data_IF_264594536631
#
_entry.id   IF_264594536631
#
_cell.length_a   1.000
_cell.length_b   1.000
_cell.length_c   1.000
_cell.angle_alpha   90.00
_cell.angle_beta   90.00
_cell.angle_gamma   90.00
#
_symmetry.space_group_name_H-M   'P 1'
#
loop_
_entity.id
_entity.type
_entity.pdbx_description
1 polymer ?
#
# COMPACT_ATOMS: atom_id res chain seq x y z
N UNK A 1 25.53 4.70 4.46
CA UNK A 1 25.30 4.16 3.44
C UNK A 1 26.56 3.58 2.38
N UNK A 2 26.40 2.00 2.67
CA UNK A 2 27.46 1.52 1.44
C UNK A 2 26.35 1.81 0.05
N UNK A 3 27.50 2.91 -0.83
CA UNK A 3 27.01 2.76 -2.43
C UNK A 3 26.70 1.80 -3.18
N UNK A 4 25.31 1.37 -3.31
CA UNK A 4 24.77 0.16 -3.87
C UNK A 4 25.59 0.12 -5.18
N UNK A 5 26.19 -0.53 -6.22
CA UNK A 5 26.80 -1.18 -7.64
C UNK A 5 25.51 -0.64 -8.65
N UNK A 6 26.05 0.24 -9.48
CA UNK A 6 25.04 0.27 -10.60
C UNK A 6 25.38 -0.85 -11.74
N UNK A 7 24.36 -1.29 -12.50
CA UNK A 7 24.29 -1.54 -13.81
C UNK A 7 23.85 -0.23 -14.70
N UNK A 8 24.18 -0.15 -15.95
CA UNK A 8 23.40 1.16 -16.80
C UNK A 8 21.77 0.83 -16.67
N UNK A 9 21.21 1.89 -16.26
CA UNK A 9 20.30 1.40 -16.06
C UNK A 9 19.05 1.77 -17.74
N UNK A 10 18.45 0.20 -18.10
CA UNK A 10 17.57 0.39 -18.99
C UNK A 10 16.04 1.03 -18.20
N UNK A 11 15.83 2.08 -18.17
CA UNK A 11 14.93 2.80 -18.32
C UNK A 11 13.08 2.75 -17.89
N UNK A 12 12.76 1.50 -17.13
CA UNK A 12 11.49 1.18 -17.46
C UNK A 12 10.66 1.90 -15.85
N UNK A 13 9.70 2.69 -16.34
CA UNK A 13 8.89 3.41 -15.74
C UNK A 13 8.36 2.96 -14.36
N UNK A 14 8.57 2.57 -13.40
CA UNK A 14 7.25 2.11 -12.06
C UNK A 14 5.90 1.78 -12.64
N UNK A 15 5.39 0.95 -12.52
CA UNK A 15 4.09 0.86 -13.07
C UNK A 15 2.87 1.80 -12.40
N UNK A 16 2.15 1.48 -13.05
CA UNK A 16 1.03 2.60 -12.42
C UNK A 16 0.11 1.88 -11.23
N UNK A 17 0.29 0.79 -11.10
CA UNK A 17 -0.60 -0.84 -10.05
C UNK A 17 0.30 -0.21 -8.57
N UNK A 18 2.07 0.20 -8.87
CA UNK A 18 2.59 0.59 -7.83
C UNK A 18 2.25 1.81 -7.37
N UNK A 19 1.82 2.17 -7.64
CA UNK A 19 0.84 3.94 -6.90
C UNK A 19 0.26 3.14 -6.32
N UNK A 20 -0.54 2.07 -5.97
CA UNK A 20 -1.58 1.72 -4.74
C UNK A 20 -1.17 1.18 -3.63
N UNK A 21 -1.76 1.35 -2.70
CA UNK A 21 -1.62 0.70 -1.90
C UNK A 21 -0.91 -0.61 -0.70
N UNK A 22 -0.01 -0.69 -0.57
CA UNK A 22 0.83 -2.14 -0.11
C UNK A 22 -0.14 -3.00 1.39
N UNK A 23 -1.05 -3.77 0.76
CA UNK A 23 -1.91 -4.61 1.44
C UNK A 23 -1.08 -6.15 2.32
N UNK A 24 0.25 -6.00 1.93
CA UNK A 24 1.57 -6.75 2.49
C UNK A 24 1.80 -6.21 3.79
N UNK A 25 1.41 -5.21 4.02
CA UNK A 25 2.29 -3.99 5.14
C UNK A 25 1.89 -4.59 6.17
N UNK A 26 2.85 -4.86 7.17
CA UNK A 26 3.53 -5.33 8.68
C UNK A 26 2.58 -4.32 9.35
N UNK A 27 2.64 -2.93 8.66
CA UNK A 27 1.59 -1.74 10.23
C UNK A 27 0.11 -2.15 9.57
N UNK A 28 -0.09 -2.46 8.22
CA UNK A 28 -1.65 -3.22 7.87
C UNK A 28 -1.92 -4.35 8.63
N UNK A 29 -1.06 -4.96 9.50
CA UNK A 29 -1.20 -6.20 10.23
C UNK A 29 -1.02 -7.64 9.53
N UNK A 30 -0.65 -7.46 8.13
CA UNK A 30 -0.11 -8.84 7.60
C UNK A 30 1.31 -9.60 8.25
N UNK A 31 0.74 -10.56 7.68
CA UNK A 31 1.58 -11.83 8.79
C UNK A 31 1.66 -12.88 7.83
N UNK A 32 3.20 -13.79 8.15
CA UNK A 32 3.77 -14.52 7.84
C UNK A 32 2.75 -16.27 8.66
N UNK A 33 2.06 -17.17 8.12
CA UNK A 33 1.38 -17.79 8.82
C UNK A 33 1.92 -19.13 8.47
N UNK A 34 3.09 -19.15 7.52
CA UNK A 34 3.77 -20.45 7.52
C UNK A 34 4.88 -20.54 6.58
N UNK A 35 6.05 -20.47 6.91
CA UNK A 35 7.23 -20.74 5.71
C UNK A 35 8.17 -22.15 5.83
N UNK A 36 8.33 -22.70 4.80
CA UNK A 36 8.72 -24.09 4.66
C UNK A 36 9.90 -24.18 5.41
N UNK A 37 10.98 -23.15 5.18
CA UNK A 37 12.29 -22.88 5.71
C UNK A 37 12.65 -21.19 6.51
N UNK A 38 13.39 -21.22 7.20
CA UNK A 38 13.68 -19.82 7.48
C UNK A 38 15.53 -20.07 8.19
N UNK A 39 16.53 -20.45 7.40
CA UNK A 39 17.66 -20.72 7.77
C UNK A 39 18.56 -19.67 8.04
N UNK A 40 18.21 -18.83 6.84
CA UNK A 40 19.35 -17.46 6.85
C UNK A 40 18.80 -16.21 6.85
N UNK A 41 17.29 -16.19 6.84
CA UNK A 41 16.61 -14.86 7.89
C UNK A 41 15.59 -15.45 7.74
N UNK A 42 14.25 -14.91 8.66
CA UNK A 42 13.03 -14.85 8.57
C UNK A 42 12.24 -14.37 7.69
N UNK A 43 11.11 -14.79 7.29
CA UNK A 43 10.15 -15.05 6.11
C UNK A 43 9.28 -13.55 6.56
N UNK A 44 9.30 -13.02 7.58
CA UNK A 44 8.83 -11.57 7.73
C UNK A 44 9.26 -11.01 7.90
N UNK A 45 10.67 -10.36 7.65
CA UNK A 45 11.30 -9.16 6.43
C UNK A 45 11.02 -9.01 5.48
N UNK A 46 10.04 -9.71 4.91
CA UNK A 46 8.82 -9.58 3.28
C UNK A 46 8.08 -8.39 3.45
N UNK A 47 7.41 -8.47 5.09
CA UNK A 47 6.27 -7.52 4.94
C UNK A 47 6.49 -6.20 5.77
N UNK A 48 8.01 -5.77 5.69
CA UNK A 48 8.38 -4.56 6.21
C UNK A 48 8.55 -3.64 5.50
N UNK A 49 7.46 -2.09 6.02
CA UNK A 49 7.27 -1.04 5.25
C UNK A 49 8.82 -0.36 4.76
N UNK A 50 10.24 -0.74 5.95
CA UNK A 50 11.49 0.15 5.79
C UNK A 50 11.90 -0.45 4.62
N UNK A 51 12.90 0.07 3.53
CA UNK A 51 13.77 -0.51 2.42
C UNK A 51 14.55 -1.10 3.32
N UNK A 52 14.75 -2.41 2.61
CA UNK A 52 15.87 -3.29 3.03
C UNK A 52 17.39 -2.81 3.32
N UNK A 53 18.22 -3.05 4.29
CA UNK A 53 19.72 -2.61 4.94
C UNK A 53 20.62 -3.85 4.51
N UNK A 54 21.47 -3.09 4.26
CA UNK A 54 23.19 -4.17 4.07
C UNK A 54 23.89 -3.53 5.46
N UNK A 55 24.04 -4.15 6.59
CA UNK A 55 25.46 -4.27 7.56
C UNK A 55 26.17 -5.20 7.34
N UNK A 56 27.72 -4.71 6.52
CA UNK A 56 28.88 -4.55 6.58
C UNK A 56 29.01 -5.38 8.03
N UNK A 57 29.83 -6.57 7.42
CA UNK A 57 30.80 -7.68 8.59
C UNK A 57 29.67 -8.11 9.78
N UNK A 58 28.45 -7.92 9.80
CA UNK A 58 27.30 -8.74 10.17
C UNK A 58 26.95 -9.81 10.02
N UNK A 59 27.36 -10.89 11.08
CA UNK A 59 26.85 -12.36 11.04
C UNK A 59 25.91 -12.84 12.05
N UNK A 60 25.23 -14.00 11.76
CA UNK A 60 24.23 -14.89 12.64
C UNK A 60 25.27 -15.99 13.03
N UNK A 61 24.26 -17.10 13.65
CA UNK A 61 24.36 -18.48 13.79
C UNK A 61 24.68 -18.89 12.91
N UNK A 62 23.84 -18.42 12.10
CA UNK A 62 23.29 -18.98 11.04
C UNK A 62 24.00 -19.03 9.30
N UNK A 63 24.87 -17.98 9.39
CA UNK A 63 25.04 -17.24 7.93
C UNK A 63 25.18 -15.41 8.04
N UNK A 64 25.60 -15.21 7.24
CA UNK A 64 25.50 -13.06 6.93
C UNK A 64 23.63 -13.28 7.16
N UNK A 65 24.27 -11.87 7.67
CA UNK A 65 22.86 -11.24 8.00
C UNK A 65 22.17 -11.35 6.95
N UNK A 66 20.81 -10.95 6.76
CA UNK A 66 20.48 -10.78 5.67
C UNK A 66 18.85 -9.57 5.82
N UNK A 67 18.73 -8.65 5.53
CA UNK A 67 17.48 -8.38 5.60
C UNK A 67 15.96 -8.47 4.78
N UNK A 68 15.85 -9.60 5.07
CA UNK A 68 15.20 -10.53 3.87
C UNK A 68 14.74 -11.68 4.10
N UNK A 69 13.93 -12.46 3.68
CA UNK A 69 13.64 -13.64 3.50
C UNK A 69 14.86 -14.86 2.82
N UNK A 70 15.43 -15.89 3.74
CA UNK A 70 16.62 -16.60 2.67
C UNK A 70 16.55 -18.11 3.34
N UNK A 71 16.54 -18.92 2.21
CA UNK A 71 16.04 -20.06 2.75
C UNK A 71 17.75 -21.16 2.75
N UNK A 72 17.55 -22.01 3.02
CA UNK A 72 18.63 -22.87 2.52
C UNK A 72 18.69 -23.41 1.19
N UNK A 73 19.94 -23.37 1.09
CA UNK A 73 20.36 -23.92 -0.95
C UNK A 73 19.44 -25.53 -0.44
N UNK A 74 18.87 -25.86 -1.81
CA UNK A 74 18.00 -27.36 -1.73
C UNK A 74 18.59 -27.67 -2.17
N UNK A 75 18.56 -29.22 -1.77
CA UNK A 75 19.26 -30.51 -2.12
C UNK A 75 18.31 -31.39 -2.07
N UNK A 76 16.94 -31.33 -2.02
CA UNK A 76 15.87 -32.12 -2.47
C UNK A 76 15.09 -31.74 -3.10
N UNK A 77 14.11 -32.96 -3.42
CA UNK A 77 13.01 -32.09 -4.57
C UNK A 77 12.51 -31.18 -4.32
N UNK A 78 11.36 -30.20 -4.89
CA UNK A 78 10.84 -29.62 -5.18
C UNK A 78 11.25 -28.03 -4.39
N UNK A 79 10.57 -27.27 -3.95
CA UNK A 79 10.76 -25.73 -3.75
C UNK A 79 10.34 -25.09 -2.61
N UNK A 80 11.16 -24.23 -2.01
CA UNK A 80 10.14 -23.17 -0.95
C UNK A 80 8.95 -22.50 -1.05
N UNK A 81 8.26 -22.22 0.00
CA UNK A 81 7.25 -21.02 -0.15
C UNK A 81 6.30 -20.86 1.16
N UNK A 82 6.30 -19.86 1.74
CA UNK A 82 5.17 -19.11 2.23
C UNK A 82 3.80 -18.54 2.37
N UNK A 83 3.31 -18.82 3.34
CA UNK A 83 2.15 -18.58 3.34
C UNK A 83 1.22 -17.25 4.30
N UNK A 84 1.04 -16.05 3.40
CA UNK A 84 0.83 -14.62 3.99
C UNK A 84 -0.72 -14.44 3.88
N UNK A 85 -0.93 -13.67 5.26
CA UNK A 85 -2.23 -13.17 5.41
C UNK A 85 -2.36 -11.85 5.06
N UNK A 86 -2.95 -11.44 4.16
CA UNK A 86 -2.80 -9.59 3.92
C UNK A 86 -3.32 -9.15 5.35
N UNK A 87 -3.12 -7.96 5.52
CA UNK A 87 -3.27 -6.90 6.65
C UNK A 87 -4.63 -6.65 6.87
N UNK A 88 -5.37 -6.56 5.45
CA UNK A 88 -6.68 -6.37 4.55
C UNK A 88 -6.86 -7.13 4.01
N UNK A 89 -8.01 -7.70 3.54
CA UNK A 89 -8.59 -7.93 2.39
C UNK A 89 -8.90 -7.30 1.32
N UNK A 90 -8.46 -7.94 -0.07
CA UNK A 90 -8.42 -6.52 -1.06
C UNK A 90 -8.25 -7.50 -2.48
N UNK A 91 -8.46 -6.15 -3.21
CA UNK A 91 -8.40 -6.80 -4.80
C UNK A 91 -6.17 -6.63 -4.72
N UNK A 92 -5.72 -7.33 -5.31
CA UNK A 92 -4.47 -7.53 -5.82
C UNK A 92 -4.12 -6.82 -7.24
N UNK A 93 -3.88 -6.00 -7.84
CA UNK A 93 -3.50 -5.33 -8.84
C UNK A 93 -2.21 -5.63 -9.38
N UNK A 94 -1.27 -5.97 -8.55
CA UNK A 94 0.21 -6.35 -8.90
C UNK A 94 1.39 -6.71 -7.17
N UNK A 95 2.49 -7.07 -7.88
CA UNK A 95 3.38 -7.11 -6.65
C UNK A 95 4.56 -6.35 -7.29
N UNK A 96 5.57 -6.11 -6.27
CA UNK A 96 7.12 -5.82 -6.21
C UNK A 96 7.77 -6.69 -5.81
N UNK A 97 8.65 -7.91 -6.38
CA UNK A 97 9.74 -8.60 -5.29
C UNK A 97 10.81 -7.95 -5.27
N UNK A 98 11.17 -7.38 -4.56
CA UNK A 98 12.52 -6.97 -4.11
C UNK A 98 13.53 -7.66 -3.57
N UNK A 99 14.59 -7.93 -4.18
CA UNK A 99 16.06 -8.97 -4.53
C UNK A 99 17.30 -8.42 -3.57
N UNK A 100 16.86 -6.69 -3.09
CA UNK A 100 17.64 -5.72 -2.81
C UNK A 100 18.47 -6.80 -1.74
N UNK A 101 20.07 -6.43 -2.30
CA UNK A 101 21.48 -7.14 -1.93
C UNK A 101 21.46 -8.84 -1.84
N UNK A 102 20.71 -9.05 -2.25
CA UNK A 102 20.43 -10.54 -2.61
C UNK A 102 21.56 -10.74 -4.41
N UNK A 103 22.93 -10.40 -4.52
CA UNK A 103 23.25 -10.46 -5.74
C UNK A 103 23.62 -11.27 -6.36
N UNK A 104 23.99 -12.71 -5.78
CA UNK A 104 23.87 -14.13 -6.48
C UNK A 104 23.27 -15.24 -5.57
N UNK A 105 23.01 -14.61 -4.28
CA UNK A 105 21.62 -16.00 -3.85
C UNK A 105 20.38 -15.19 -3.73
N UNK A 106 19.81 -14.51 -4.58
CA UNK A 106 18.57 -14.23 -4.86
C UNK A 106 17.70 -15.19 -5.27
N UNK A 107 16.59 -15.43 -5.08
CA UNK A 107 15.83 -16.21 -5.87
C UNK A 107 15.95 -16.22 -7.32
N UNK A 108 15.96 -17.49 -7.88
CA UNK A 108 15.30 -17.13 -9.27
C UNK A 108 14.32 -17.14 -10.03
N UNK A 109 13.64 -17.67 -9.68
CA UNK A 109 12.01 -17.31 -10.00
C UNK A 109 10.86 -17.67 -9.26
N UNK A 110 9.76 -17.05 -9.01
CA UNK A 110 8.84 -16.27 -8.11
C UNK A 110 7.67 -16.82 -8.37
N UNK A 111 6.28 -17.51 -7.80
CA UNK A 111 4.95 -17.27 -8.31
C UNK A 111 4.18 -16.77 -7.21
N UNK A 112 3.04 -16.66 -7.42
CA UNK A 112 2.28 -16.22 -6.64
C UNK A 112 0.69 -16.70 -6.51
N UNK A 113 0.00 -17.66 -5.44
CA UNK A 113 -1.18 -17.91 -5.82
C UNK A 113 -1.98 -17.46 -4.65
N UNK A 114 -3.35 -16.72 -4.37
CA UNK A 114 -3.88 -16.01 -3.84
C UNK A 114 -5.32 -16.85 -3.78
N UNK A 115 -6.17 -16.87 -2.31
CA UNK A 115 -7.18 -17.46 -1.94
C UNK A 115 -7.53 -16.31 -0.66
N UNK A 116 -9.17 -16.55 -1.29
CA UNK A 116 -10.45 -16.25 0.91
C UNK A 116 -10.36 -17.40 1.19
N UNK A 117 -9.73 -17.57 2.62
CA UNK A 117 -9.98 -18.19 3.67
C UNK A 117 -11.04 -18.08 4.56
N UNK A 118 -11.84 -18.76 4.56
CA UNK A 118 -12.15 -18.93 5.81
C UNK A 118 -11.50 -19.25 7.34
N UNK A 119 -12.32 -18.54 8.49
CA UNK A 119 -11.72 -18.99 9.53
C UNK A 119 -11.18 -20.31 9.97
N UNK A 120 -12.09 -21.29 10.01
CA UNK A 120 -12.10 -22.83 9.83
C UNK A 120 -10.94 -23.43 8.82
N UNK A 121 -10.56 -22.80 7.78
CA UNK A 121 -9.84 -22.80 6.46
C UNK A 121 -7.70 -22.11 6.94
N UNK A 122 -8.14 -21.09 7.60
CA UNK A 122 -7.23 -20.69 8.49
C UNK A 122 -6.73 -21.15 9.25
N UNK A 123 -7.03 -21.56 10.62
CA UNK A 123 -6.86 -22.81 11.38
C UNK A 123 -6.45 -24.09 11.47
N UNK A 124 -6.50 -24.48 9.41
CA UNK A 124 -5.72 -25.39 9.59
C UNK A 124 -4.24 -25.36 9.23
N UNK A 125 -3.66 -24.13 9.30
CA UNK A 125 -2.57 -23.76 9.20
C UNK A 125 -1.83 -23.66 10.68
N UNK A 126 -0.54 -24.79 10.82
CA UNK A 126 -0.25 -25.06 11.98
C UNK A 126 0.57 -23.55 12.78
N UNK A 127 0.66 -23.23 13.94
CA UNK A 127 1.33 -22.17 14.75
C UNK A 127 2.69 -21.52 13.71
N UNK A 128 2.53 -20.54 13.25
CA UNK A 128 3.71 -19.87 13.05
C UNK A 128 4.96 -20.18 14.20
N UNK A 129 6.40 -20.68 13.73
CA UNK A 129 7.23 -20.35 14.42
C UNK A 129 8.45 -19.15 13.88
N UNK A 130 8.51 -18.15 13.97
CA UNK A 130 9.54 -17.11 13.55
C UNK A 130 10.84 -17.40 14.22
N UNK A 131 12.09 -18.19 13.83
CA UNK A 131 12.77 -18.23 14.16
C UNK A 131 14.18 -18.93 13.44
N UNK A 132 15.24 -17.69 12.69
CA UNK A 132 16.61 -18.27 12.25
C UNK A 132 16.65 -19.99 12.41
N UNK A 133 17.42 -20.46 11.17
CA UNK A 133 18.15 -21.90 11.46
C UNK A 133 16.69 -22.76 11.48
N UNK A 134 15.55 -22.51 11.56
CA UNK A 134 14.28 -23.58 10.96
C UNK A 134 13.65 -23.75 10.07
N UNK A 135 13.80 -25.11 10.23
CA UNK A 135 12.35 -25.56 9.05
C UNK A 135 11.22 -25.98 9.40
N UNK A 136 10.43 -26.46 8.65
CA UNK A 136 9.22 -26.58 8.85
C UNK A 136 9.04 -28.33 9.11
N UNK A 137 8.48 -28.35 10.43
CA UNK A 137 8.49 -29.87 10.28
C UNK A 137 7.80 -30.35 9.66
N UNK A 138 7.49 -32.09 9.69
CA UNK A 138 7.28 -32.82 8.67
C UNK A 138 5.58 -33.11 8.92
N UNK A 139 5.28 -32.75 10.36
CA UNK A 139 3.55 -32.78 10.39
C UNK A 139 3.01 -31.36 10.20
N UNK A 140 3.54 -30.09 10.56
CA UNK A 140 3.50 -29.12 10.24
C UNK A 140 3.29 -28.80 8.72
N UNK A 141 3.90 -29.50 7.92
CA UNK A 141 3.89 -29.92 6.28
C UNK A 141 2.71 -30.66 5.94
N UNK A 142 2.32 -31.40 7.09
CA UNK A 142 1.52 -32.29 6.59
C UNK A 142 -0.02 -31.85 6.56
N UNK A 143 -0.01 -31.82 8.05
CA UNK A 143 -1.28 -30.27 8.54
C UNK A 143 -1.78 -28.80 7.25
N UNK A 144 -0.29 -28.02 6.69
CA UNK A 144 -0.68 -27.17 6.13
C UNK A 144 -1.11 -27.79 4.32
N UNK A 145 -1.00 -28.60 4.18
CA UNK A 145 -1.03 -29.40 3.00
C UNK A 145 -2.62 -29.63 2.77
N UNK A 146 -3.47 -29.66 3.79
CA UNK A 146 -4.99 -29.78 3.85
C UNK A 146 -5.86 -28.74 3.18
N UNK A 147 -4.55 -27.50 3.08
CA UNK A 147 -5.43 -26.49 2.68
C UNK A 147 -5.41 -26.21 1.31
N UNK A 148 -4.76 -27.23 0.82
CA UNK A 148 -4.32 -27.35 -0.79
C UNK A 148 -4.20 -25.80 -1.56
N UNK A 149 -3.02 -25.38 -1.05
CA UNK A 149 -2.46 -23.98 -1.45
C UNK A 149 -1.70 -24.10 -2.70
N UNK A 150 -1.27 -24.88 -3.03
CA UNK A 150 -0.58 -24.95 -4.51
C UNK A 150 -1.88 -25.38 -5.61
N UNK A 151 -3.04 -25.17 -4.82
CA UNK A 151 -4.48 -25.26 -5.94
C UNK A 151 -5.35 -23.64 -5.79
N UNK A 152 -4.38 -23.15 -5.30
CA UNK A 152 -5.01 -21.33 -4.91
C UNK A 152 -4.55 -20.87 -6.45
N UNK A 153 -6.20 -19.80 -6.33
CA UNK A 153 -5.95 -18.82 -8.22
C UNK A 153 -4.49 -18.64 -8.16
N UNK A 154 -3.99 -19.04 -9.02
CA UNK A 154 -2.78 -18.28 -9.89
C UNK A 154 -2.76 -16.67 -10.30
N UNK A 155 -2.19 -15.77 -9.83
CA UNK A 155 -2.47 -14.97 -9.80
C UNK A 155 -1.01 -14.07 -10.00
N UNK A 156 0.51 -14.79 -9.99
CA UNK A 156 0.93 -14.30 -10.75
C UNK A 156 1.88 -15.53 -11.40
N UNK A 157 2.01 -15.82 -12.67
CA UNK A 157 2.65 -17.25 -13.17
C UNK A 157 4.94 -17.24 -12.70
N UNK A 158 4.91 -18.48 -12.72
CA UNK A 158 6.31 -18.39 -12.67
C UNK A 158 6.89 -17.09 -13.25
N UNK A 159 7.70 -16.63 -12.73
CA UNK A 159 8.82 -15.39 -13.61
C UNK A 159 9.79 -15.45 -12.64
N UNK A 160 10.94 -14.83 -14.02
CA UNK A 160 12.12 -14.86 -13.04
C UNK A 160 12.37 -13.59 -12.51
N UNK A 161 12.93 -13.58 -11.33
CA UNK A 161 13.63 -12.19 -10.62
C UNK A 161 14.51 -12.18 -10.71
N UNK A 162 15.02 -10.58 -11.09
CA UNK A 162 16.14 -10.03 -11.04
C UNK A 162 17.09 -10.23 -9.83
N UNK A 163 18.67 -9.59 -9.97
CA UNK A 163 19.73 -9.82 -9.16
C UNK A 163 19.39 -8.33 -7.86
N UNK A 164 20.22 -8.71 -7.12
CA UNK A 164 20.01 -7.56 -6.16
C UNK A 164 20.65 -6.77 -6.07
N UNK A 165 21.09 -5.83 -7.00
CA UNK A 165 21.43 -4.86 -7.32
C UNK A 165 20.66 -3.47 -7.60
N UNK A 166 21.27 -2.54 -7.28
CA UNK A 166 20.40 -1.31 -7.48
C UNK A 166 19.48 -0.82 -8.25
N UNK A 167 19.93 -1.50 -9.05
CA UNK A 167 19.03 -1.23 -10.25
C UNK A 167 18.15 -2.10 -11.00
N UNK A 168 18.42 -3.40 -10.74
CA UNK A 168 17.79 -4.58 -10.84
C UNK A 168 16.84 -5.06 -10.14
N UNK A 169 17.32 -4.66 -8.63
CA UNK A 169 16.58 -5.59 -7.23
C UNK A 169 14.79 -5.44 -7.21
N UNK A 170 13.93 -4.81 -8.23
CA UNK A 170 12.58 -4.52 -7.99
C UNK A 170 12.31 -5.53 -9.47
N UNK A 171 11.63 -6.35 -9.00
CA UNK A 171 10.56 -6.98 -9.97
C UNK A 171 9.19 -6.74 -10.36
N UNK A 172 8.71 -5.81 -10.76
CA UNK A 172 7.09 -5.37 -10.22
C UNK A 172 6.30 -6.86 -11.34
N UNK A 173 5.14 -7.31 -10.77
CA UNK A 173 4.43 -7.92 -11.50
C UNK A 173 3.21 -7.44 -11.89
N UNK A 174 2.36 -7.40 -12.56
CA UNK A 174 0.77 -7.18 -12.52
C UNK A 174 0.52 -8.87 -12.45
N UNK A 175 -1.11 -8.28 -11.30
CA UNK A 175 -1.45 -9.43 -11.29
C UNK A 175 -2.85 -10.09 -12.99
N UNK A 176 -2.60 -11.31 -12.96
CA UNK A 176 -3.86 -11.87 -13.70
C UNK A 176 -5.27 -12.08 -13.27
N UNK A 177 -5.63 -11.63 -12.20
CA UNK A 177 -7.03 -11.21 -11.40
C UNK A 177 -7.36 -10.69 -10.56
N UNK A 178 -6.74 -8.94 -11.33
CA UNK A 178 -6.89 -7.82 -10.41
C UNK A 178 -8.45 -7.47 -9.21
N UNK A 179 -9.76 -7.87 -10.25
CA UNK A 179 -11.07 -7.92 -9.76
C UNK A 179 -11.37 -8.89 -8.96
N UNK A 180 -10.67 -9.65 -8.00
CA UNK A 180 -10.87 -11.28 -7.28
C UNK A 180 -10.35 -10.61 -5.98
N UNK A 181 -11.68 -10.31 -4.90
CA UNK A 181 -11.11 -10.38 -3.07
C UNK A 181 -10.28 -11.57 -2.89
N UNK A 182 -9.03 -11.04 -2.61
CA UNK A 182 -7.97 -12.13 -1.68
C UNK A 182 -7.80 -11.92 0.05
N UNK A 183 -7.63 -12.85 0.65
CA UNK A 183 -7.33 -12.71 1.88
C UNK A 183 -5.83 -13.43 2.44
N UNK A 184 -5.59 -14.20 1.65
CA UNK A 184 -4.22 -15.16 1.70
C UNK A 184 -3.58 -14.78 0.53
N UNK A 185 -2.06 -15.32 0.43
CA UNK A 185 -1.06 -15.33 -0.52
C UNK A 185 -0.57 -16.56 -0.34
N UNK A 186 -0.08 -17.35 -1.11
CA UNK A 186 0.75 -18.35 -1.32
C UNK A 186 2.15 -17.71 -2.26
N UNK A 187 3.49 -17.18 -1.30
CA UNK A 187 4.32 -17.10 -2.73
C UNK A 187 5.69 -18.24 -2.38
N UNK A 188 5.60 -18.79 -4.15
CA UNK A 188 6.50 -19.69 -3.94
C UNK A 188 8.19 -19.20 -4.48
N UNK A 189 8.77 -19.57 -4.31
CA UNK A 189 10.40 -19.69 -4.73
C UNK A 189 10.94 -20.26 -5.11
N UNK A 190 11.91 -20.95 -6.02
CA UNK A 190 12.04 -21.80 -7.10
C UNK A 190 13.59 -21.62 -7.14
N UNK A 191 14.16 -22.68 -6.83
CA UNK A 191 13.98 -23.71 -6.02
C UNK A 191 13.84 -23.09 -4.02
N UNK A 192 14.85 -22.06 -4.22
CA UNK A 192 15.25 -21.77 -2.84
C UNK A 192 16.10 -19.78 -2.99
N UNK A 193 16.21 -18.82 -2.36
CA UNK A 193 17.28 -18.27 -2.30
C UNK A 193 16.87 -16.69 -1.56
N UNK A 194 16.63 -15.95 -1.78
CA UNK A 194 16.52 -14.46 -0.77
C UNK A 194 15.49 -13.94 -1.78
N UNK A 195 14.76 -13.14 -1.01
CA UNK A 195 13.64 -11.65 -1.62
C UNK A 195 13.91 -10.93 -0.02
N UNK A 196 13.96 -9.90 -0.54
CA UNK A 196 14.29 -8.52 0.56
C UNK A 196 12.55 -7.80 1.28
N UNK A 197 12.15 -8.21 -0.34
CA UNK A 197 10.45 -7.44 0.51
C UNK A 197 9.81 -7.92 -0.31
N UNK A 198 8.59 -7.83 0.08
CA UNK A 198 7.13 -8.39 -1.18
C UNK A 198 6.12 -7.46 -0.76
N UNK A 199 5.89 -6.84 -1.80
CA UNK A 199 4.77 -5.48 -1.90
C UNK A 199 3.43 -6.26 -2.33
N UNK A 200 2.64 -5.97 -2.39
CA UNK A 200 1.56 -6.64 -2.82
C UNK A 200 0.30 -5.35 -2.94
N UNK A 201 0.44 -4.94 -4.01
CA UNK A 201 -0.24 -3.40 -5.02
C UNK A 201 -2.04 -3.92 -5.00
N UNK A 202 -2.83 -2.92 -4.12
CA UNK A 202 -4.15 -2.88 -4.67
C UNK A 202 -5.02 -2.08 -3.86
N UNK A 203 -6.11 -2.68 -4.22
CA UNK A 203 -7.03 -1.57 -3.01
C UNK A 203 -7.71 -2.52 -2.11
N UNK A 204 -7.92 -2.13 -1.23
CA UNK A 204 -8.92 -3.08 0.18
C UNK A 204 -10.30 -3.11 -0.12
N UNK A 205 -10.86 -4.54 -0.26
CA UNK A 205 -12.14 -4.88 0.23
C UNK A 205 -12.57 -4.99 1.65
N UNK A 206 -13.16 -4.09 2.26
CA UNK A 206 -13.18 -4.55 3.25
C UNK A 206 -14.99 -4.79 3.43
N UNK A 207 -15.29 -5.81 4.34
CA UNK A 207 -16.63 -6.24 4.45
C UNK A 207 -17.77 -5.18 4.20
N UNK A 208 -18.43 -4.58 3.46
CA UNK A 208 -19.49 -3.50 3.86
C UNK A 208 -20.24 -3.43 4.48
N UNK A 209 -21.06 -5.18 4.29
CA UNK A 209 -22.64 -5.77 4.99
C UNK A 209 -22.27 -5.26 6.63
N UNK A 210 -21.15 -5.02 7.24
CA UNK A 210 -20.90 -4.85 8.75
C UNK A 210 -21.05 -3.46 9.02
N UNK A 211 -21.22 -2.50 8.01
CA UNK A 211 -21.49 -0.67 8.48
C UNK A 211 -22.60 -0.79 8.14
N UNK A 212 -22.25 -0.13 9.71
CA UNK A 212 -23.68 0.43 10.02
C UNK A 212 -24.04 2.02 9.32
N UNK A 213 -25.43 2.46 8.73
CA UNK A 213 -25.59 3.81 7.79
C UNK A 213 -25.13 4.61 8.38
N UNK A 214 -25.37 4.76 10.16
CA UNK A 214 -25.36 5.59 10.78
C UNK A 214 -23.88 6.28 11.61
N UNK A 215 -22.90 5.25 11.33
CA UNK A 215 -21.40 4.85 11.92
C UNK A 215 -21.03 6.45 11.21
N UNK A 216 -20.68 7.10 12.08
CA UNK A 216 -19.26 7.74 11.54
C UNK A 216 -17.87 6.99 11.05
N UNK A 217 -17.15 7.13 10.53
CA UNK A 217 -15.85 6.61 9.88
C UNK A 217 -14.80 7.10 9.45
N UNK A 218 -13.66 7.05 9.49
CA UNK A 218 -12.77 7.50 8.08
C UNK A 218 -12.93 6.71 6.49
N UNK A 219 -13.85 7.60 5.55
CA UNK A 219 -14.55 6.82 4.40
C UNK A 219 -13.02 6.85 3.21
N UNK A 220 -11.95 7.77 3.97
CA UNK A 220 -10.58 7.80 2.71
C UNK A 220 -9.90 6.49 3.10
N UNK A 221 -10.14 6.16 4.58
CA UNK A 221 -8.96 5.37 5.12
C UNK A 221 -8.55 4.30 4.03
N UNK A 222 -7.00 4.05 4.12
CA UNK A 222 -6.93 2.45 3.14
C UNK A 222 -7.06 1.87 3.50
N UNK A 223 -7.68 1.09 5.01
CA UNK A 223 -8.24 -0.21 4.97
C UNK A 223 -10.04 0.12 4.77
N UNK A 224 -10.54 1.15 4.38
CA UNK A 224 -11.74 1.30 3.99
C UNK A 224 -11.69 0.78 2.41
N UNK A 225 -10.90 1.50 1.78
CA UNK A 225 -10.45 0.91 0.46
C UNK A 225 -10.19 1.92 -0.26
N UNK A 226 -9.76 3.08 0.69
CA UNK A 226 -9.23 4.12 -0.26
C UNK A 226 -7.85 4.48 -0.60
N UNK A 227 -8.09 4.82 -1.95
CA UNK A 227 -6.70 4.87 -2.98
C UNK A 227 -6.53 6.50 -3.31
N UNK A 228 -5.10 6.96 -3.25
CA UNK A 228 -4.49 7.85 -3.83
C UNK A 228 -4.42 7.33 -5.38
N UNK A 229 -4.85 8.06 -5.62
CA UNK A 229 -5.22 8.46 -7.67
C UNK A 229 -3.90 9.10 -8.55
N UNK A 230 -3.75 10.09 -8.31
CA UNK A 230 -2.70 11.10 -8.38
C UNK A 230 -2.47 12.41 -8.08
N UNK A 231 -1.62 13.30 -7.74
CA UNK A 231 -1.00 14.06 -6.95
C UNK A 231 0.00 15.24 -8.18
N UNK A 232 0.36 16.42 -7.36
CA UNK A 232 1.35 16.98 -8.31
C UNK A 232 2.71 16.56 -7.51
N UNK A 233 3.27 16.39 -7.07
CA UNK A 233 4.57 16.05 -6.61
C UNK A 233 4.76 15.41 -5.42
N UNK A 234 5.70 14.20 -5.47
CA UNK A 234 6.23 13.59 -4.32
C UNK A 234 7.68 13.73 -4.20
N UNK A 235 8.28 14.68 -3.54
CA UNK A 235 9.36 14.77 -3.54
C UNK A 235 10.05 13.90 -2.38
N UNK A 236 9.19 13.53 -1.35
CA UNK A 236 9.69 12.92 -0.36
C UNK A 236 8.17 12.28 0.56
N UNK A 237 8.19 10.80 0.85
CA UNK A 237 7.32 9.97 0.77
C UNK A 237 6.47 10.62 -0.28
N UNK A 238 4.86 9.79 0.29
CA UNK A 238 3.93 9.40 -1.28
C UNK A 238 2.82 9.91 -0.61
N UNK A 239 1.93 10.83 -1.05
CA UNK A 239 0.54 10.72 -0.79
C UNK A 239 -0.62 10.09 -0.17
N UNK A 240 -0.27 8.57 -0.99
CA UNK A 240 -0.68 7.47 -0.46
C UNK A 240 -1.05 6.99 1.57
N UNK A 241 0.38 7.62 1.80
CA UNK A 241 0.76 7.64 3.31
C UNK A 241 -0.29 8.39 4.04
N UNK A 242 -0.85 9.45 3.36
CA UNK A 242 -1.86 10.47 4.08
C UNK A 242 -3.39 9.85 5.03
N UNK A 243 -3.48 8.48 4.05
CA UNK A 243 -4.64 7.97 4.41
C UNK A 243 -4.30 6.58 5.09
N UNK A 244 -3.23 6.48 5.63
CA UNK A 244 -2.74 5.96 6.90
C UNK A 244 -3.59 5.92 8.22
N UNK A 245 -4.19 4.64 8.70
CA UNK A 245 -4.82 4.61 9.71
C UNK A 245 -4.17 4.29 11.32
N UNK A 246 -3.24 4.32 11.02
CA UNK A 246 -2.23 4.73 11.75
C UNK A 246 -1.66 6.05 12.34
N UNK A 247 -1.06 6.47 13.51
CA UNK A 247 0.23 7.71 13.32
C UNK A 247 1.03 7.56 12.97
N UNK A 248 1.74 8.68 12.15
CA UNK A 248 2.58 8.96 11.67
C UNK A 248 3.85 8.28 12.15
N UNK A 249 5.26 7.79 12.12
CA UNK A 249 6.02 7.38 12.47
C UNK A 249 7.69 8.39 12.67
N UNK A 250 7.52 9.15 11.49
CA UNK A 250 8.45 10.31 11.04
C UNK A 250 8.24 10.86 9.69
N UNK A 251 8.79 12.19 9.27
CA UNK A 251 8.42 12.37 7.96
C UNK A 251 8.23 11.89 6.84
N UNK A 252 9.16 10.78 6.56
CA UNK A 252 8.87 9.61 5.37
C UNK A 252 7.61 8.85 5.34
N UNK A 253 6.85 8.58 6.41
CA UNK A 253 5.49 8.03 6.68
C UNK A 253 4.28 9.40 6.15
N UNK A 254 4.59 10.21 5.71
CA UNK A 254 3.97 11.26 5.26
C UNK A 254 3.73 11.99 3.74
N UNK A 255 3.16 12.88 3.30
CA UNK A 255 3.58 13.24 1.89
C UNK A 255 4.24 14.53 2.02
N UNK A 256 5.71 14.80 1.05
CA UNK A 256 6.48 16.15 1.53
C UNK A 256 6.64 16.36 0.10
N UNK A 257 5.93 17.77 -0.73
CA UNK A 257 6.42 18.19 -1.88
C UNK A 257 8.10 19.02 -2.09
N UNK A 258 8.52 19.18 -2.99
CA UNK A 258 9.56 20.05 -3.59
C UNK A 258 8.73 21.63 -3.01
N UNK A 259 9.95 22.34 -2.71
CA UNK A 259 9.84 23.75 -2.22
C UNK A 259 9.23 24.50 -3.73
N UNK A 260 8.10 25.08 -3.83
CA UNK A 260 7.92 26.25 -5.39
C UNK A 260 8.76 26.92 -5.40
N UNK A 261 9.02 26.99 -6.96
CA UNK A 261 10.43 28.22 -7.06
C UNK A 261 9.44 29.54 -7.62
N UNK A 262 8.78 29.39 -8.15
CA UNK A 262 7.25 30.29 -8.00
C UNK A 262 6.99 31.14 -7.00
N UNK A 263 7.39 30.89 -5.73
CA UNK A 263 6.69 31.56 -4.47
C UNK A 263 7.95 33.01 -5.08
N UNK A 264 6.54 34.00 -4.09
CA UNK A 264 6.95 35.37 -3.92
C UNK A 264 8.13 35.61 -3.23
N UNK A 265 9.08 36.80 -3.88
CA UNK A 265 10.28 37.18 -2.94
C UNK A 265 9.55 37.51 -1.68
N UNK A 266 8.83 38.08 -1.64
CA UNK A 266 8.53 38.32 0.24
C UNK A 266 6.92 38.34 0.08
N UNK A 267 6.85 37.68 1.25
CA UNK A 267 5.59 36.88 1.62
C UNK A 267 4.44 37.76 2.41
N UNK A 268 3.23 37.77 2.12
CA UNK A 268 2.36 39.02 2.71
C UNK A 268 1.32 37.96 2.94
N UNK A 269 0.29 38.96 3.98
CA UNK A 269 -0.24 37.80 4.58
C UNK A 269 -1.95 38.20 4.37
N UNK A 270 -2.51 37.47 4.07
CA UNK A 270 -4.12 37.90 3.98
C UNK A 270 -4.86 38.74 5.27
N UNK A 271 -6.02 39.35 5.32
CA UNK A 271 -6.71 39.11 6.07
C UNK A 271 -7.27 38.17 7.09
N UNK A 272 -7.22 37.16 7.04
CA UNK A 272 -7.42 35.59 7.30
C UNK A 272 -6.46 34.80 8.08
N UNK A 273 -5.47 35.62 8.10
CA UNK A 273 -3.61 34.86 8.09
C UNK A 273 -3.39 33.91 7.69
N UNK A 274 -3.87 33.96 6.32
CA UNK A 274 -3.07 33.00 5.18
C UNK A 274 -2.44 33.74 4.50
N UNK A 275 -1.37 33.01 4.41
CA UNK A 275 -0.55 33.89 3.08
C UNK A 275 -0.77 34.06 1.77
N UNK A 276 -0.66 34.82 1.33
CA UNK A 276 -0.88 35.34 0.25
C UNK A 276 0.36 34.82 -1.03
N UNK A 277 0.33 33.17 -1.27
CA UNK A 277 1.25 32.94 -2.29
C UNK A 277 1.01 32.29 -3.68
N UNK A 278 1.31 32.60 -4.43
CA UNK A 278 0.87 31.72 -5.94
C UNK A 278 1.34 30.00 -5.70
N UNK A 279 0.20 29.60 -6.58
CA UNK A 279 0.60 28.17 -7.06
C UNK A 279 0.39 27.37 -5.89
N UNK A 280 -0.35 25.81 -5.68
CA UNK A 280 -0.49 25.35 -4.69
C UNK A 280 -0.13 23.63 -5.22
N UNK A 281 0.05 22.63 -4.21
CA UNK A 281 -0.01 21.50 -4.36
C UNK A 281 -1.20 20.75 -3.74
N UNK A 282 -0.93 19.43 -4.91
CA UNK A 282 -2.22 18.53 -4.66
C UNK A 282 -2.11 17.02 -5.00
N UNK A 283 -3.59 16.11 -3.78
CA UNK A 283 -3.76 15.03 -3.63
C UNK A 283 -4.65 14.95 -3.89
N UNK A 284 -5.46 13.97 -4.91
CA UNK A 284 -6.59 13.28 -4.97
C UNK A 284 -6.29 11.49 -4.60
N UNK A 285 -8.01 11.51 -4.05
CA UNK A 285 -8.22 10.60 -3.65
C UNK A 285 -9.87 9.92 -3.58
N UNK A 286 -9.53 8.67 -3.83
CA UNK A 286 -10.94 7.95 -4.19
C UNK A 286 -11.26 6.93 -3.07
N UNK A 287 -12.49 7.97 -2.60
CA UNK A 287 -12.97 6.92 -1.36
C UNK A 287 -13.23 5.54 -0.86
N UNK A 288 -12.95 4.65 -0.15
CA UNK A 288 -13.26 3.39 0.02
C UNK A 288 -14.44 3.19 0.21
N UNK A 289 -15.20 4.20 0.91
CA UNK A 289 -16.89 3.96 1.19
C UNK A 289 -17.43 5.85 0.92
N UNK A 290 -17.88 5.58 -0.38
CA UNK A 290 -18.47 6.74 -0.86
C UNK A 290 -19.74 6.96 -0.01
N UNK A 291 -20.05 8.92 0.43
CA UNK A 291 -20.71 8.97 1.53
C UNK A 291 -20.69 10.70 1.90
N UNK A 292 -21.49 10.68 3.01
CA UNK A 292 -21.43 12.13 3.57
C UNK A 292 -20.34 12.50 4.53
N UNK A 293 -20.10 13.30 4.12
CA UNK A 293 -18.75 14.25 5.15
C UNK A 293 -19.22 14.68 6.26
N UNK A 294 -18.63 14.49 7.12
CA UNK A 294 -19.25 14.77 8.92
C UNK A 294 -17.90 15.70 9.61
N UNK A 295 -17.01 15.62 8.95
CA UNK A 295 -15.56 16.12 9.63
C UNK A 295 -14.49 15.63 8.88
N UNK A 296 -13.27 16.37 9.07
CA UNK A 296 -11.72 16.57 7.82
C UNK A 296 -10.72 16.44 9.47
N UNK A 297 -10.15 15.84 9.44
CA UNK A 297 -8.78 15.99 10.48
C UNK A 297 -7.72 15.80 9.04
N UNK A 298 -6.68 17.02 9.52
CA UNK A 298 -5.65 17.50 8.38
C UNK A 298 -3.96 17.01 9.10
N UNK A 299 -3.36 16.38 9.62
CA UNK A 299 -2.38 16.48 10.36
C UNK A 299 -0.67 16.53 9.93
N UNK A 300 0.12 17.41 10.83
CA UNK A 300 1.42 18.02 10.02
C UNK A 300 2.21 17.56 10.75
N UNK A 301 2.10 16.11 12.23
CA UNK A 301 3.18 15.61 12.86
C UNK A 301 4.10 15.96 11.66
N UNK A 302 5.45 15.34 12.50
CA UNK A 302 6.65 15.50 12.16
C UNK A 302 7.47 16.39 11.17
N UNK A 303 5.94 17.62 10.83
CA UNK A 303 6.62 18.59 9.75
C UNK A 303 6.43 19.94 10.93
N UNK A 304 7.71 20.16 11.14
CA UNK A 304 8.28 21.37 12.20
C UNK A 304 8.53 22.67 11.38
N UNK A 305 9.02 22.35 10.05
CA UNK A 305 9.29 23.81 9.49
C UNK A 305 9.49 23.71 8.46
N UNK A 306 8.38 22.75 7.83
CA UNK A 306 8.23 22.58 6.26
C UNK A 306 6.81 21.94 6.43
N UNK A 307 5.79 22.15 7.33
CA UNK A 307 4.19 22.26 7.11
C UNK A 307 4.11 23.18 5.85
N UNK A 308 2.95 23.14 5.36
CA UNK A 308 2.02 23.67 4.51
C UNK A 308 1.54 25.09 5.03
N UNK A 309 1.53 26.64 4.52
CA UNK A 309 0.79 27.33 4.93
C UNK A 309 -0.77 26.95 5.44
N UNK A 310 -1.36 26.61 4.61
CA UNK A 310 -2.73 26.29 4.54
C UNK A 310 -3.10 25.25 3.73
N UNK A 311 -4.13 24.62 3.91
CA UNK A 311 -4.64 23.84 3.39
C UNK A 311 -6.23 23.97 2.93
N UNK A 312 -6.90 23.42 1.92
CA UNK A 312 -8.19 23.39 2.08
C UNK A 312 -8.52 21.69 1.31
N UNK A 313 -9.96 21.48 1.37
CA UNK A 313 -10.09 20.06 0.82
C UNK A 313 -11.69 20.48 -0.05
N UNK A 314 -11.19 19.99 -1.36
CA UNK A 314 -12.60 19.87 -2.27
C UNK A 314 -13.10 18.00 -2.58
N UNK A 315 -14.26 18.39 -2.54
CA UNK A 315 -15.37 16.72 -2.95
C UNK A 315 -16.17 16.80 -4.40
N UNK A 316 -16.11 15.58 -4.90
CA UNK A 316 -16.70 15.44 -5.81
C UNK A 316 -17.81 14.25 -5.33
N UNK A 317 -18.20 13.86 -6.62
CA UNK A 317 -19.62 12.87 -7.09
C UNK A 317 -19.27 12.08 -8.57
N UNK A 318 -18.67 10.80 -8.58
CA UNK A 318 -18.56 10.49 -10.16
C UNK A 318 -19.22 9.07 -9.88
N UNK A 319 -19.84 8.52 -10.95
CA UNK A 319 -20.39 6.79 -10.94
C UNK A 319 -19.45 6.20 -10.73
N UNK A 320 -19.13 4.77 -10.52
CA UNK A 320 -18.48 3.82 -11.28
C UNK A 320 -18.50 3.57 -12.46
N UNK A 321 -19.68 3.45 -13.04
CA UNK A 321 -20.31 3.43 -14.66
C UNK A 321 -19.48 4.34 -15.31
N UNK A 322 -19.17 5.11 -15.14
CA UNK A 322 -17.82 6.40 -15.81
C UNK A 322 -16.43 5.51 -15.46
N UNK A 323 -16.28 4.73 -16.65
CA UNK A 323 -14.85 4.57 -16.72
C UNK A 323 -14.43 5.63 -17.04
N UNK A 324 -14.06 6.74 -15.97
CA UNK A 324 -13.73 8.18 -16.63
C UNK A 324 -11.90 8.05 -16.81
N UNK A 325 -11.81 8.13 -17.79
CA UNK A 325 -10.13 7.99 -18.26
C UNK A 325 -9.35 9.15 -17.21
N UNK A 326 -8.54 7.94 -16.26
CA UNK A 326 -7.42 9.31 -15.63
C UNK A 326 -6.58 10.35 -16.40
N UNK A 327 -6.63 12.08 -16.97
CA UNK A 327 -5.91 11.98 -16.18
C UNK A 327 -6.32 13.39 -15.00
N UNK A 328 -6.20 12.51 -13.89
CA UNK A 328 -7.09 12.87 -12.19
C UNK A 328 -8.08 13.98 -12.11
N UNK A 329 -9.20 13.25 -12.62
CA UNK A 329 -10.53 13.77 -12.88
C UNK A 329 -11.17 15.90 -13.26
N UNK A 330 -9.92 15.88 -14.41
CA UNK A 330 -10.11 17.36 -14.69
C UNK A 330 -11.56 17.58 -15.60
N UNK A 331 -12.48 18.64 -14.93
CA UNK A 331 -13.43 18.65 -15.52
C UNK A 331 -14.86 18.23 -14.56
N UNK A 332 -14.70 17.33 -13.26
CA UNK A 332 -15.29 17.28 -12.16
C UNK A 332 -16.11 18.34 -11.50
N UNK A 333 -17.37 17.95 -10.98
CA UNK A 333 -18.13 19.00 -10.56
C UNK A 333 -17.27 19.16 -8.68
N UNK A 334 -16.36 19.32 -8.79
CA UNK A 334 -15.35 19.88 -7.57
C UNK A 334 -16.15 21.08 -6.25
N UNK A 335 -16.87 20.22 -5.47
CA UNK A 335 -17.06 21.53 -4.67
C UNK A 335 -16.19 21.75 -3.21
N UNK A 336 -16.22 22.74 -2.88
CA UNK A 336 -15.23 23.17 -1.20
C UNK A 336 -16.10 22.57 -0.08
N UNK A 337 -15.31 21.19 0.27
CA UNK A 337 -15.59 21.08 1.57
C UNK A 337 -15.13 21.49 2.95
N UNK A 338 -14.26 22.08 2.62
CA UNK A 338 -13.68 22.70 3.47
C UNK A 338 -13.02 23.79 2.86
N UNK A 339 -12.86 25.31 2.89
CA UNK A 339 -12.56 26.58 2.56
C UNK A 339 -10.91 26.44 2.79
N UNK A 340 -9.98 27.29 2.41
CA UNK A 340 -8.86 27.15 3.04
C UNK A 340 -8.19 27.84 4.64
N UNK A 341 -7.57 26.74 5.08
CA UNK A 341 -7.48 27.07 6.52
C UNK A 341 -6.23 26.82 6.86
N UNK A 342 -5.79 27.85 7.50
CA UNK A 342 -4.53 27.92 8.39
C UNK A 342 -4.10 27.11 9.13
N UNK A 343 -2.35 26.52 8.45
CA UNK A 343 -2.47 25.07 9.66
C UNK A 343 -1.40 25.97 10.45
N UNK A 344 -0.63 24.86 11.20
CA UNK A 344 0.16 24.76 12.25
C UNK A 344 1.43 23.91 12.25
N UNK A 345 2.56 24.12 12.46
CA UNK A 345 3.39 23.40 12.27
C UNK A 345 3.27 21.85 13.63
N UNK A 346 3.33 20.33 13.02
CA UNK A 346 3.67 19.56 13.56
C UNK A 346 2.62 19.35 14.90
N UNK A 347 1.11 19.55 14.57
CA UNK A 347 -0.18 19.80 14.89
C UNK A 347 -1.50 18.49 14.48
N UNK A 348 -2.29 18.22 15.13
CA UNK A 348 -3.40 18.18 14.79
C UNK A 348 -4.38 19.13 14.63
N UNK A 349 -5.46 19.60 13.41
CA UNK A 349 -6.27 19.62 12.89
C UNK A 349 -7.12 19.27 12.55
N UNK A 350 -8.76 19.02 14.17
CA UNK A 350 -9.81 19.44 12.99
C UNK A 350 -10.95 20.03 13.22
N UNK A 351 -11.23 20.01 11.71
CA UNK A 351 -11.72 21.01 11.13
C UNK A 351 -13.87 20.37 10.62
N UNK A 352 -14.18 19.43 11.55
CA UNK A 352 -15.01 19.19 11.86
C UNK A 352 -16.18 20.17 11.76
N UNK A 353 -15.97 21.41 12.54
CA UNK A 353 -17.04 22.28 12.50
C UNK A 353 -16.96 23.50 11.53
N UNK A 354 -16.31 23.36 10.65
CA UNK A 354 -15.55 23.96 9.41
C UNK A 354 -16.35 22.91 8.33
N UNK A 355 -16.86 22.06 8.11
CA UNK A 355 -16.95 21.44 6.80
C UNK A 355 -18.32 21.83 6.37
N UNK A 356 -18.53 21.93 4.85
CA UNK A 356 -19.88 22.42 4.24
C UNK A 356 -20.38 20.64 3.64
N UNK A 357 -21.45 20.61 4.04
CA UNK A 357 -22.05 19.36 3.37
C UNK A 357 -22.52 19.95 2.00
N UNK A 358 -21.65 18.73 1.16
CA UNK A 358 -22.02 19.12 -0.57
C UNK A 358 -23.20 17.89 -0.82
N UNK A 359 -23.69 17.16 0.24
CA UNK A 359 -24.70 15.84 -0.32
C UNK A 359 -23.20 14.42 -0.39
N UNK A 360 -23.71 13.82 -0.98
CA UNK A 360 -22.82 12.22 -1.08
C UNK A 360 -21.78 12.90 -2.07
N UNK A 361 -20.43 12.23 -1.66
CA UNK A 361 -18.61 12.09 -2.21
C UNK A 361 -17.96 11.00 -2.47
N UNK A 362 -17.71 10.91 -3.60
CA UNK A 362 -16.88 9.88 -3.97
C UNK A 362 -15.14 9.80 -4.06
N UNK A 363 -14.96 11.01 -4.27
CA UNK A 363 -13.67 11.60 -4.04
C UNK A 363 -13.70 12.41 -3.48
N UNK A 364 -11.91 13.20 -3.14
CA UNK A 364 -11.77 14.10 -2.40
C UNK A 364 -10.46 14.48 -2.83
N UNK A 365 -10.05 15.95 -3.14
CA UNK A 365 -8.95 16.46 -3.43
C UNK A 365 -8.58 16.92 -2.22
N UNK A 366 -7.56 16.93 -1.43
CA UNK A 366 -6.74 17.80 -0.54
C UNK A 366 -5.84 18.72 -1.55
N UNK A 367 -5.87 19.61 -1.21
CA UNK A 367 -4.74 21.35 -1.53
C UNK A 367 -3.91 21.60 -0.07
N UNK A 368 -2.60 21.97 -0.78
CA UNK A 368 -2.18 22.88 0.49
C UNK A 368 -1.30 24.00 -0.66
N UNK A 369 -0.77 25.16 0.25
CA UNK A 369 -0.05 25.89 -0.61
C UNK A 369 0.83 26.35 0.56
N UNK A 370 1.87 26.99 0.23
CA UNK A 370 2.21 26.89 -1.32
C UNK A 370 2.58 25.55 -1.72
N UNK A 371 3.31 24.98 -0.50
CA UNK A 371 3.94 23.86 -0.75
C UNK A 371 4.08 22.94 0.84
N UNK A 372 4.60 21.90 0.83
CA UNK A 372 4.95 21.79 2.53
C UNK A 372 4.69 20.09 2.29
N UNK A 373 4.91 19.71 3.85
CA UNK A 373 4.81 18.41 4.41
C UNK A 373 2.96 18.24 5.26
N UNK A 374 2.37 16.85 4.58
CA UNK A 374 1.18 16.96 5.35
C UNK A 374 1.62 15.13 5.73
N UNK A 375 1.26 14.88 6.87
CA UNK A 375 1.14 13.24 7.83
C UNK A 375 -0.19 13.05 7.08
N UNK A 376 -1.09 13.46 7.73
CA UNK A 376 -2.30 12.78 7.81
C UNK A 376 -3.39 13.12 7.28
N UNK A 377 -4.03 12.75 6.44
CA UNK A 377 -6.23 12.92 5.89
C UNK A 377 -6.74 12.34 6.93
N UNK A 378 -7.85 12.62 7.35
CA UNK A 378 -9.18 11.74 7.47
C UNK A 378 -10.10 12.47 7.17
N UNK A 379 -11.15 11.10 6.62
CA UNK A 379 -12.31 12.02 5.81
C UNK A 379 -13.40 11.28 6.77
N UNK A 380 -14.06 12.31 7.96
CA UNK A 380 -14.99 11.81 8.81
C UNK A 380 -16.42 11.78 8.34
N UNK A 381 -17.12 10.31 8.05
CA UNK A 381 -18.74 10.32 7.40
C UNK A 381 -19.43 9.24 7.76
N UNK A 382 -20.49 9.14 7.50
CA UNK A 382 -21.29 7.91 6.92
C UNK A 382 -21.47 7.38 5.44
N UNK A 383 -21.13 5.98 5.31
CA UNK A 383 -20.63 5.38 4.20
C UNK A 383 -22.59 5.34 3.65
N UNK A 384 -23.06 5.34 2.34
CA UNK A 384 -23.83 5.48 1.52
C UNK A 384 -24.12 4.28 0.92
N UNK A 385 -24.68 3.32 1.92
CA UNK A 385 -24.63 1.38 1.46
C UNK A 385 -24.81 1.18 -0.24
N UNK A 386 -25.99 1.96 -0.36
CA UNK A 386 -26.70 1.70 -2.17
C UNK A 386 -25.88 2.42 -3.37
N UNK A 387 -24.40 3.15 -2.84
CA UNK A 387 -23.50 3.43 -3.66
C UNK A 387 -22.58 2.12 -3.40
N UNK A 388 -22.06 1.53 -2.46
CA UNK A 388 -21.62 0.75 -2.19
C UNK A 388 -21.71 -0.60 -2.64
N UNK A 389 -22.77 -1.06 -2.38
CA UNK A 389 -23.20 -2.32 -3.25
C UNK A 389 -23.26 -2.49 -4.37
N UNK A 390 -23.30 -1.37 -5.42
CA UNK A 390 -22.82 -1.32 -7.24
C UNK A 390 -21.86 -1.67 -7.01
N UNK A 391 -20.73 -1.65 -6.41
CA UNK A 391 -19.00 -2.07 -6.50
C UNK A 391 -19.38 -3.57 -6.01
N UNK A 392 -20.10 -4.15 -5.60
CA UNK A 392 -19.53 -5.54 -5.27
C UNK A 392 -19.76 -6.64 -6.04
N UNK A 393 -20.70 -6.18 -7.60
CA UNK A 393 -20.98 -7.52 -8.05
C UNK A 393 -20.04 -7.75 -8.79
N UNK A 394 -19.62 -9.13 -8.24
CA UNK A 394 -18.99 -9.47 -9.39
C UNK A 394 -19.41 -10.50 -10.90
N UNK A 395 -18.84 -9.96 -12.00
CA UNK A 395 -19.17 -10.31 -13.20
C UNK A 395 -19.45 -11.96 -13.25
N UNK A 396 -20.59 -12.16 -13.37
CA UNK A 396 -20.84 -13.74 -13.27
C UNK A 396 -19.99 -14.34 -14.63
N UNK A 397 -19.46 -15.50 -14.23
CA UNK A 397 -19.08 -16.19 -15.04
C UNK A 397 -19.70 -16.50 -16.39
N UNK A 398 -19.17 -15.23 -17.29
CA UNK A 398 -19.42 -15.77 -18.23
C UNK A 398 -18.24 -16.56 -19.20
N UNK A 399 -18.09 -18.05 -19.86
CA UNK A 399 -17.44 -18.84 -20.16
C UNK A 399 -16.71 -17.93 -21.73
N UNK A 400 -16.12 -17.59 -21.55
CA UNK A 400 -15.31 -17.15 -23.00
C UNK A 400 -14.25 -18.46 -23.47
N UNK A 401 -15.08 -19.62 -24.32
CA UNK A 401 -14.80 -20.65 -24.78
C UNK A 401 -14.37 -19.88 -26.22
N UNK A 402 -13.20 -19.72 -26.71
CA UNK A 402 -12.83 -19.47 -28.52
C UNK A 402 -12.22 -18.25 -28.36
N UNK A 403 -11.08 -17.71 -28.34
CA UNK A 403 -9.91 -18.51 -29.41
C UNK A 403 -8.38 -18.81 -28.81
#
# INVERSE_FOLDING_TARGET
MALRPSQIATGESRPRFAELNNLASEKLGARILFATDDWFAVAENLLKDSEAEWREGEFTKCGKWMDGWETRRKRKPGHDWCIIKLGVAGEVAGVDVDTSFFTGNYVPRVSLQAATLTKEEENLIPKRKSEMGSEALEKDLVAVARLGSEKWQTIIPITEARPGYRDTCHTFLPSLCASTRYTHLRLNVYPDGGIARLRVFGRALPDVTQVSPSKVMDLVSLRNGGVCLAYSDAHYGHPRNLISPWAPVNMADGWETARRLDRPSILKEGADGVLQVAGWEWALFKLGLPGTVKGLEVDTYFFKGNFPDSCRVDGCFVSDKEEVPDPALDGAPWLPILPSQKLKPNAHHDFSKKVRDIGVVSHVRLVMAPDGGISRLKVLGTANPSVCSASSSSPSSVLLSKL
#
